data_IF_855251058587
#
_entry.id   IF_855251058587
#
_cell.length_a   1.000
_cell.length_b   1.000
_cell.length_c   1.000
_cell.angle_alpha   90.00
_cell.angle_beta   90.00
_cell.angle_gamma   90.00
#
_symmetry.space_group_name_H-M   'P 1'
#
loop_
_entity.id
_entity.type
_entity.pdbx_description
1 polymer ?
#
# COMPACT_ATOMS: atom_id res chain seq x y z
N UNK A 1 16.06 -4.72 1.45
CA UNK A 1 15.26 -4.16 0.70
C UNK A 1 15.25 -2.61 2.62
N UNK A 2 15.20 -1.95 1.48
CA UNK A 2 15.66 -0.55 2.52
C UNK A 2 13.92 0.33 2.18
N UNK A 3 13.55 0.52 3.93
CA UNK A 3 12.46 1.29 3.89
C UNK A 3 12.75 2.87 4.63
N UNK A 4 11.93 3.40 3.59
CA UNK A 4 12.46 5.10 3.89
C UNK A 4 11.15 6.27 3.92
N UNK A 5 10.74 6.93 4.94
CA UNK A 5 10.05 7.38 5.31
C UNK A 5 9.66 8.70 4.12
N UNK A 6 8.33 8.90 3.65
CA UNK A 6 8.38 10.15 2.91
C UNK A 6 8.55 11.38 3.15
N UNK A 7 9.47 11.83 4.12
CA UNK A 7 10.05 13.07 4.51
C UNK A 7 11.43 13.37 3.67
N UNK A 8 11.98 11.70 3.71
CA UNK A 8 13.31 11.53 3.76
C UNK A 8 13.83 11.30 2.18
N UNK A 9 12.70 10.41 1.76
CA UNK A 9 12.59 9.59 0.38
C UNK A 9 13.21 10.80 -1.00
N UNK A 10 13.04 10.15 -2.11
CA UNK A 10 12.82 11.12 -3.49
C UNK A 10 11.80 10.22 -4.20
N UNK A 11 10.80 10.98 -4.97
CA UNK A 11 9.52 10.91 -5.96
C UNK A 11 10.63 10.22 -6.87
N UNK A 12 11.79 10.81 -7.33
CA UNK A 12 12.02 10.52 -8.98
C UNK A 12 12.48 8.61 -8.94
N UNK A 13 12.70 8.30 -7.20
CA UNK A 13 12.81 6.92 -7.31
C UNK A 13 11.91 5.69 -7.87
N UNK A 14 10.72 6.17 -7.72
CA UNK A 14 9.56 5.67 -8.20
C UNK A 14 9.12 6.10 -9.92
N UNK A 15 9.29 7.45 -9.50
CA UNK A 15 8.91 8.15 -11.26
C UNK A 15 9.92 8.39 -12.00
N UNK A 16 10.93 7.62 -12.72
CA UNK A 16 12.00 8.21 -13.68
C UNK A 16 11.70 9.55 -14.23
N UNK A 17 12.62 10.31 -14.24
CA UNK A 17 11.73 11.34 -15.52
C UNK A 17 10.85 12.58 -14.98
N UNK A 18 10.49 12.08 -13.57
CA UNK A 18 9.71 13.35 -13.37
C UNK A 18 10.46 14.70 -13.29
N UNK A 19 9.99 15.90 -14.01
CA UNK A 19 10.62 17.14 -14.05
C UNK A 19 10.08 17.74 -12.56
N UNK A 20 8.58 17.68 -12.40
CA UNK A 20 8.37 18.67 -11.63
C UNK A 20 7.62 17.85 -10.30
N UNK A 21 8.01 17.67 -8.99
CA UNK A 21 7.52 17.19 -8.23
C UNK A 21 6.09 17.49 -7.42
N UNK A 22 6.00 18.81 -7.31
CA UNK A 22 5.18 19.35 -6.72
C UNK A 22 3.85 18.66 -6.47
N UNK A 23 2.90 18.27 -7.59
CA UNK A 23 1.88 18.14 -7.98
C UNK A 23 1.94 16.32 -7.57
N UNK A 24 2.99 15.83 -7.91
CA UNK A 24 2.87 14.39 -7.73
C UNK A 24 3.21 13.72 -6.44
N UNK A 25 3.88 15.00 -5.60
CA UNK A 25 3.96 14.89 -3.66
C UNK A 25 2.83 15.27 -3.41
N UNK A 26 1.84 15.95 -3.26
CA UNK A 26 0.73 16.37 -3.18
C UNK A 26 -0.26 15.31 -2.74
N UNK A 27 -0.24 14.56 -4.14
CA UNK A 27 -1.32 13.13 -4.30
C UNK A 27 -0.62 12.62 -3.38
N UNK A 28 0.99 12.09 -3.08
CA UNK A 28 1.01 11.33 -2.24
C UNK A 28 0.97 11.71 -0.97
N UNK A 29 1.23 12.90 -1.01
CA UNK A 29 0.97 13.14 1.14
C UNK A 29 -0.54 13.15 1.42
N UNK A 30 -1.35 13.13 0.00
CA UNK A 30 -2.82 12.53 0.41
C UNK A 30 -2.76 11.44 0.77
N UNK A 31 -2.10 10.27 0.00
CA UNK A 31 -2.61 9.12 0.10
C UNK A 31 -1.92 8.71 1.74
N UNK A 32 -0.63 9.29 2.11
CA UNK A 32 -0.33 9.40 3.33
C UNK A 32 -1.05 9.71 4.45
N UNK A 33 -1.47 10.97 4.43
CA UNK A 33 -2.39 11.61 5.20
C UNK A 33 -3.78 10.39 5.35
N UNK A 34 -4.30 9.83 4.38
CA UNK A 34 -5.86 8.92 4.35
C UNK A 34 -5.37 7.62 5.68
N UNK A 35 -3.69 6.88 4.87
CA UNK A 35 -3.33 5.56 5.90
C UNK A 35 -2.99 5.79 7.20
N UNK A 36 -2.58 7.11 7.78
CA UNK A 36 -2.17 7.68 9.06
C UNK A 36 -3.71 7.92 9.81
N UNK A 37 -5.00 8.69 9.02
CA UNK A 37 -6.13 8.60 9.66
C UNK A 37 -6.61 7.38 10.19
N UNK A 38 -6.88 6.52 9.06
CA UNK A 38 -7.00 4.82 9.16
C UNK A 38 -6.41 4.37 10.30
N UNK A 39 -5.18 4.04 10.14
CA UNK A 39 -4.66 3.90 11.71
C UNK A 39 -4.54 4.43 12.45
N UNK A 40 -4.93 5.54 12.72
CA UNK A 40 -5.31 6.25 13.67
C UNK A 40 -6.95 5.78 14.47
N UNK A 41 -7.42 5.44 13.09
CA UNK A 41 -9.13 5.40 14.00
C UNK A 41 -9.21 3.44 14.27
N UNK A 42 -7.94 2.94 13.74
CA UNK A 42 -7.95 1.50 14.10
C UNK A 42 -7.64 1.64 16.01
N UNK A 43 -6.30 2.50 16.22
CA UNK A 43 -5.70 2.82 17.89
C UNK A 43 -4.71 1.89 16.86
N UNK A 44 -3.98 1.83 15.95
CA UNK A 44 -2.92 1.32 15.46
C UNK A 44 -1.87 2.23 15.23
N UNK A 45 -0.44 2.23 14.80
CA UNK A 45 0.07 3.15 13.92
C UNK A 45 0.46 2.69 12.52
N UNK A 46 0.74 3.22 11.36
CA UNK A 46 0.49 3.46 10.39
C UNK A 46 2.13 3.28 9.65
N UNK A 47 1.88 1.87 8.77
CA UNK A 47 3.28 1.81 8.69
C UNK A 47 4.24 1.28 9.71
N UNK A 48 5.63 1.07 9.34
CA UNK A 48 6.33 0.70 10.62
C UNK A 48 6.42 1.65 12.08
N UNK A 49 7.52 2.82 11.33
CA UNK A 49 7.51 3.81 12.69
C UNK A 49 6.44 4.61 12.71
N UNK A 50 5.01 4.09 11.99
CA UNK A 50 4.34 5.10 12.04
C UNK A 50 4.39 6.43 11.07
N UNK A 51 4.89 6.14 9.97
CA UNK A 51 5.21 7.21 8.35
C UNK A 51 4.56 6.93 7.70
N UNK A 52 3.20 6.55 7.62
CA UNK A 52 2.23 6.45 6.76
C UNK A 52 2.77 5.63 5.47
N UNK A 53 2.65 6.53 4.59
CA UNK A 53 3.56 6.32 3.08
C UNK A 53 5.22 6.08 3.19
N UNK A 54 5.79 5.09 2.94
CA UNK A 54 6.93 4.66 3.11
C UNK A 54 7.22 4.52 0.96
N UNK A 55 8.54 4.58 1.03
CA UNK A 55 9.63 4.08 -0.19
C UNK A 55 10.13 2.66 0.61
N UNK A 56 9.92 1.79 -0.27
CA UNK A 56 10.51 0.69 -0.48
C UNK A 56 11.37 0.22 -1.63
N UNK A 57 12.41 0.21 -1.15
CA UNK A 57 14.03 0.73 -2.56
C UNK A 57 14.45 -1.27 -2.31
N UNK A 58 14.60 -1.62 -3.11
CA UNK A 58 15.32 -2.36 -3.93
C UNK A 58 16.83 -2.72 -4.10
N UNK A 59 17.55 -3.30 -3.71
CA UNK A 59 19.16 -3.07 -4.35
C UNK A 59 19.33 -3.01 -5.69
N UNK A 60 18.11 -3.22 -6.59
CA UNK A 60 18.76 -3.13 -7.65
C UNK A 60 17.98 -1.77 -8.35
N UNK A 61 17.92 -1.11 -7.29
CA UNK A 61 17.68 0.55 -7.79
C UNK A 61 15.72 0.61 -7.99
N UNK A 62 15.17 -0.35 -8.11
CA UNK A 62 13.73 -0.09 -8.24
C UNK A 62 12.82 0.68 -6.75
N UNK A 63 12.08 1.22 -6.46
CA UNK A 63 11.33 1.64 -6.04
C UNK A 63 9.84 1.61 -5.65
N UNK A 64 9.35 1.24 -4.69
CA UNK A 64 7.82 1.13 -4.77
C UNK A 64 7.53 2.09 -3.12
N UNK A 65 6.12 2.84 -3.50
CA UNK A 65 5.33 3.57 -2.46
C UNK A 65 4.70 2.10 -2.05
N UNK A 66 4.42 2.42 -0.58
CA UNK A 66 3.85 1.04 0.28
C UNK A 66 3.29 2.31 1.58
N UNK A 67 2.06 1.24 2.16
CA UNK A 67 1.56 2.31 3.31
C UNK A 67 0.74 1.01 3.62
N UNK A 68 0.80 0.90 5.17
CA UNK A 68 -0.40 0.28 5.51
C UNK A 68 -0.88 0.66 6.93
N UNK A 69 -2.02 -0.05 7.59
CA UNK A 69 -2.81 0.32 8.98
C UNK A 69 -3.05 -0.99 9.28
N UNK A 70 -3.23 -1.41 10.57
CA UNK A 70 -3.61 -2.98 11.27
C UNK A 70 -4.03 -2.82 12.43
N UNK A 71 -4.42 -4.19 12.41
CA UNK A 71 -5.03 -3.70 13.99
C UNK A 71 -5.70 -5.33 14.30
N UNK A 72 -4.72 -5.97 15.23
CA UNK A 72 -4.79 -7.17 15.55
C UNK A 72 -4.59 -7.78 14.58
N UNK A 73 -5.37 -8.96 13.94
CA UNK A 73 -4.58 -10.19 12.76
C UNK A 73 -5.32 -9.66 11.35
N UNK A 74 -5.66 -8.06 11.57
CA UNK A 74 -6.71 -7.95 10.03
C UNK A 74 -5.50 -6.14 9.04
N UNK A 75 -4.81 -6.35 8.20
CA UNK A 75 -4.20 -5.27 7.53
C UNK A 75 -4.82 -4.69 6.98
N UNK A 76 -4.71 -3.38 6.50
CA UNK A 76 -5.27 -2.51 5.18
C UNK A 76 -4.11 -1.68 4.53
N UNK A 77 -4.05 -2.51 3.11
CA UNK A 77 -2.05 -2.18 2.50
C UNK A 77 -2.71 -1.33 1.58
N UNK A 78 -1.88 -0.44 1.06
CA UNK A 78 -1.78 0.32 -0.37
C UNK A 78 -0.51 0.66 -0.87
N UNK A 79 -0.39 0.02 -2.15
CA UNK A 79 0.71 0.05 -2.53
C UNK A 79 0.88 0.24 -4.19
N UNK A 80 1.84 1.48 -4.93
CA UNK A 80 2.05 1.37 -5.93
C UNK A 80 3.28 0.90 -6.37
N UNK A 81 3.96 0.70 -7.30
CA UNK A 81 4.76 -0.18 -7.79
C UNK A 81 5.02 -0.34 -9.04
N UNK A 82 5.95 -0.76 -10.28
CA UNK A 82 6.20 -1.17 -11.22
C UNK A 82 6.10 -2.76 -11.20
N UNK A 83 5.10 -3.60 -11.97
CA UNK A 83 4.64 -4.92 -12.17
C UNK A 83 5.73 -5.45 -12.99
N UNK A 84 6.74 -6.36 -12.09
CA UNK A 84 7.85 -6.78 -12.83
C UNK A 84 6.97 -8.03 -13.75
N UNK A 85 7.17 -7.96 -15.54
CA UNK A 85 6.41 -8.93 -16.28
C UNK A 85 7.28 -10.29 -15.71
N UNK A 86 8.82 -10.36 -15.94
CA UNK A 86 9.41 -11.49 -15.14
C UNK A 86 10.51 -11.40 -14.08
N UNK A 87 11.00 -12.55 -13.96
CA UNK A 87 12.43 -11.96 -12.68
C UNK A 87 13.40 -11.37 -12.97
N UNK A 88 13.93 -10.82 -14.36
CA UNK A 88 14.81 -10.08 -15.14
C UNK A 88 14.68 -8.80 -15.50
N UNK A 89 13.18 -8.55 -15.21
CA UNK A 89 12.89 -7.12 -15.47
C UNK A 89 13.01 -6.13 -14.42
N UNK A 90 14.05 -5.43 -14.71
CA UNK A 90 14.69 -4.16 -14.59
C UNK A 90 14.12 -3.02 -14.54
N UNK A 91 12.90 -2.52 -15.01
CA UNK A 91 12.56 -1.19 -15.72
C UNK A 91 12.23 -1.00 -14.38
N UNK A 92 12.23 0.53 -14.98
CA UNK A 92 11.44 1.66 -13.54
C UNK A 92 10.58 2.29 -14.50
N UNK A 93 9.43 2.75 -14.14
CA UNK A 93 8.63 3.76 -14.91
C UNK A 93 7.78 3.25 -15.12
N UNK A 94 6.56 3.93 -15.98
CA UNK A 94 5.43 3.48 -16.57
C UNK A 94 5.34 1.86 -17.23
N UNK A 95 4.28 0.81 -17.31
CA UNK A 95 3.11 1.57 -16.16
C UNK A 95 3.47 1.01 -14.88
N UNK A 96 2.65 2.18 -13.87
CA UNK A 96 2.88 1.75 -12.56
C UNK A 96 1.60 0.99 -11.96
N UNK A 97 1.61 -0.32 -11.18
CA UNK A 97 0.06 -0.34 -10.71
C UNK A 97 -0.13 -0.26 -9.27
N UNK A 98 -1.17 0.40 -9.18
CA UNK A 98 -1.77 0.47 -8.05
C UNK A 98 -2.48 -0.49 -7.15
N UNK A 99 -2.57 -0.99 -6.32
CA UNK A 99 -3.27 -1.90 -5.32
C UNK A 99 -3.79 -1.53 -4.15
N UNK A 100 -4.72 -1.80 -3.20
CA UNK A 100 -5.49 -1.47 -2.47
C UNK A 100 -5.94 -3.00 -2.05
N UNK A 101 -5.61 -3.42 -0.48
CA UNK A 101 -6.10 -4.76 -0.12
C UNK A 101 -6.36 -4.19 1.61
N UNK A 102 -7.44 -5.33 1.72
CA UNK A 102 -7.69 -5.88 3.05
C UNK A 102 -7.07 -7.32 3.19
N UNK A 103 -6.57 -7.81 4.13
CA UNK A 103 -5.87 -8.67 4.62
C UNK A 103 -5.92 -9.10 5.49
N UNK A 104 -6.22 -10.36 6.05
CA UNK A 104 -6.28 -11.11 7.52
C UNK A 104 -5.06 -12.18 7.31
N UNK A 105 -4.55 -12.08 8.97
CA UNK A 105 -3.21 -13.10 9.25
C UNK A 105 -3.95 -14.69 8.95
N UNK A 106 -3.31 -15.75 8.60
CA UNK A 106 -3.54 -16.45 8.60
C UNK A 106 -3.89 -17.38 10.55
N UNK A 107 -4.99 -17.96 10.94
CA UNK A 107 -4.96 -18.31 12.13
C UNK A 107 -4.59 -20.25 12.32
N UNK A 108 -4.83 -20.93 11.11
CA UNK A 108 -4.18 -22.17 11.09
C UNK A 108 -2.40 -22.29 11.86
N UNK A 109 -2.63 -23.65 12.03
CA UNK A 109 -1.54 -24.29 12.61
C UNK A 109 -0.21 -24.05 12.03
N UNK A 110 -0.15 -24.11 10.67
CA UNK A 110 1.04 -23.27 9.71
C UNK A 110 0.17 -22.18 9.11
N UNK A 111 1.21 -20.90 9.38
CA UNK A 111 0.93 -19.80 8.68
C UNK A 111 1.29 -20.07 7.27
N UNK A 112 0.31 -19.77 6.51
CA UNK A 112 -0.01 -19.83 4.65
C UNK A 112 0.16 -18.13 4.34
N UNK A 113 0.31 -17.75 5.23
CA UNK A 113 0.17 -15.97 4.54
C UNK A 113 -0.62 -15.49 5.06
N UNK A 114 -0.83 -14.33 4.39
CA UNK A 114 -2.43 -13.43 4.76
C UNK A 114 -3.43 -14.26 3.80
N UNK A 115 -4.34 -14.07 4.07
CA UNK A 115 -5.92 -14.27 3.44
C UNK A 115 -6.42 -12.71 2.97
N UNK A 116 -6.83 -12.45 1.32
CA UNK A 116 -7.55 -11.64 1.04
C UNK A 116 -8.96 -11.85 1.37
N UNK A 117 -9.72 -10.77 1.62
CA UNK A 117 -11.03 -10.41 2.00
C UNK A 117 -11.29 -9.32 1.14
N UNK A 118 -10.63 -8.37 0.97
CA UNK A 118 -11.10 -7.37 -0.26
C UNK A 118 -10.41 -7.01 -0.95
N UNK A 119 -9.94 -6.40 -2.54
CA UNK A 119 -9.25 -6.13 -2.93
C UNK A 119 -9.76 -5.05 -4.11
N UNK A 120 -9.00 -3.64 -4.03
CA UNK A 120 -9.55 -2.73 -5.17
C UNK A 120 -8.68 -3.58 -6.65
N UNK A 121 -9.17 -4.12 -7.56
CA UNK A 121 -8.83 -4.16 -8.97
C UNK A 121 -7.57 -3.49 -9.26
N UNK A 122 -6.28 -4.08 -9.20
CA UNK A 122 -5.21 -3.64 -9.61
C UNK A 122 -5.40 -2.88 -11.08
N UNK A 123 -5.03 -1.26 -11.15
CA UNK A 123 -4.32 -0.55 -12.63
C UNK A 123 -3.87 -0.36 -12.52
N UNK A 124 -3.52 -0.45 -14.52
CA UNK A 124 -1.92 0.22 -14.91
C UNK A 124 -2.32 1.76 -14.86
N UNK A 125 -1.46 2.56 -14.91
CA UNK A 125 -1.15 4.31 -15.36
C UNK A 125 0.02 4.47 -15.60
N UNK A 126 0.02 5.35 -17.14
CA UNK A 126 1.48 5.55 -17.79
C UNK A 126 1.77 6.93 -17.15
N UNK A 127 1.08 7.45 -16.87
CA UNK A 127 1.51 8.96 -16.06
C UNK A 127 1.89 8.76 -14.42
N UNK A 128 2.19 9.41 -14.02
CA UNK A 128 3.55 9.63 -12.39
C UNK A 128 2.17 10.64 -12.00
N UNK A 129 1.55 11.12 -12.34
CA UNK A 129 0.29 12.01 -11.85
C UNK A 129 -0.75 11.15 -11.85
N UNK A 130 -1.21 10.45 -12.37
CA UNK A 130 -2.32 9.49 -12.75
C UNK A 130 -2.08 8.46 -11.68
N UNK A 131 -0.67 7.92 -11.72
CA UNK A 131 -0.31 6.62 -10.82
C UNK A 131 -0.85 7.14 -8.86
N UNK A 132 -0.34 8.41 -9.07
CA UNK A 132 0.20 8.91 -7.45
C UNK A 132 -1.97 9.58 -7.46
N UNK A 133 -2.50 10.03 -8.01
CA UNK A 133 -3.54 10.21 -7.77
C UNK A 133 -4.91 8.75 -7.64
N UNK A 134 -4.51 8.08 -8.66
CA UNK A 134 -4.95 6.14 -7.95
C UNK A 134 -4.51 6.14 -6.88
N UNK A 135 -3.50 6.12 -5.95
CA UNK A 135 -2.54 5.75 -4.81
C UNK A 135 -3.49 6.49 -3.84
N UNK A 136 -3.83 8.08 -3.94
CA UNK A 136 -4.82 8.60 -3.22
C UNK A 136 -6.01 8.17 -2.89
N UNK A 137 -6.57 7.67 -3.92
CA UNK A 137 -8.00 7.24 -4.47
C UNK A 137 -8.33 5.71 -3.47
N UNK A 138 -7.12 5.11 -3.62
CA UNK A 138 -7.14 3.40 -3.07
C UNK A 138 -6.54 3.66 -1.88
N UNK A 139 -6.17 4.93 -1.17
CA UNK A 139 -5.82 4.88 0.32
C UNK A 139 -7.10 5.60 0.70
N UNK A 140 -8.08 6.47 0.00
CA UNK A 140 -8.93 7.03 0.40
C UNK A 140 -10.02 6.03 0.36
N UNK A 141 -10.06 4.80 -0.52
CA UNK A 141 -11.01 3.80 -0.03
C UNK A 141 -11.15 2.77 0.86
N UNK A 142 -9.65 2.16 1.21
CA UNK A 142 -9.13 1.89 2.65
C UNK A 142 -9.41 2.29 3.57
N UNK A 143 -9.16 3.36 3.55
CA UNK A 143 -10.13 4.42 5.00
C UNK A 143 -11.40 4.47 5.01
N UNK A 144 -12.11 4.29 4.13
CA UNK A 144 -13.85 3.87 3.97
C UNK A 144 -13.83 3.18 4.86
N UNK A 145 -13.43 1.36 4.17
CA UNK A 145 -13.83 0.11 4.65
C UNK A 145 -13.13 0.25 5.66
N UNK A 146 -12.38 0.61 6.86
CA UNK A 146 -11.58 0.26 8.02
C UNK A 146 -12.44 1.10 8.68
N UNK A 147 -12.95 2.15 8.28
CA UNK A 147 -13.75 3.05 9.64
C UNK A 147 -15.43 2.44 9.25
N UNK A 148 -16.09 1.84 7.87
CA UNK A 148 -17.17 1.25 7.54
C UNK A 148 -18.33 0.46 9.01
N UNK A 149 -17.06 -0.07 9.51
CA UNK A 149 -17.74 -1.36 9.97
C UNK A 149 -16.17 -1.89 11.54
N UNK A 150 -16.92 -2.65 12.32
CA UNK A 150 -15.37 -2.69 13.23
C UNK A 150 -14.47 -3.63 12.75
N UNK A 151 -13.30 -3.76 13.97
CA UNK A 151 -12.08 -4.55 13.28
C UNK A 151 -12.80 -6.35 13.07
N UNK A 152 -13.24 -6.70 13.97
CA UNK A 152 -13.74 -7.77 14.04
C UNK A 152 -14.28 -8.50 12.57
N UNK A 153 -15.23 -7.37 12.37
CA UNK A 153 -16.14 -8.38 11.18
C UNK A 153 -15.21 -9.00 10.11
N UNK A 154 -14.26 -8.01 9.91
CA UNK A 154 -13.01 -8.18 8.45
C UNK A 154 -12.76 -9.61 9.19
N UNK A 155 -12.09 -9.74 10.31
CA UNK A 155 -11.76 -11.27 10.60
C UNK A 155 -12.98 -12.56 10.41
N UNK A 156 -13.88 -12.14 11.00
CA UNK A 156 -14.97 -13.04 10.41
C UNK A 156 -15.14 -13.53 9.18
N UNK A 157 -14.48 -12.92 8.05
CA UNK A 157 -14.56 -13.12 6.96
C UNK A 157 -13.62 -13.76 6.17
N UNK A 158 -13.06 -14.24 6.74
CA UNK A 158 -11.82 -14.79 6.93
C UNK A 158 -12.15 -16.27 5.81
N UNK A 159 -11.95 -16.49 4.35
CA UNK A 159 -12.27 -17.53 3.38
C UNK A 159 -11.51 -18.94 4.05
N UNK A 160 -10.62 -18.62 4.94
CA UNK A 160 -9.96 -19.79 5.60
C UNK A 160 -9.65 -19.99 6.82
N UNK A 161 -10.76 -19.64 7.37
CA UNK A 161 -10.57 -19.22 9.11
C UNK A 161 -10.38 -21.01 9.74
N UNK A 162 -9.46 -21.37 10.89
CA UNK A 162 -9.85 -22.58 10.99
C UNK A 162 -9.21 -23.41 10.15
N UNK A 163 -7.98 -23.64 8.82
CA UNK A 163 -8.14 -24.57 8.04
C UNK A 163 -7.32 -25.09 9.12
N UNK A 164 -6.99 -26.69 8.85
CA UNK A 164 -5.68 -27.44 9.34
C UNK A 164 -3.96 -27.81 8.21
#
# INVERSE_FOLDING_TARGET
MATIPLVDGNLRWVFPGLEHTGEVLDLVRQADAQIRLLAGHLGGRASGPGSGIEFHRLELGQASLFGYAEAGDVSFVVQLWFPRRCAWDLSTGPPWEVNGEVTVRCDAGVDCGPHFIEELTPREFDSPTDAARALAAAASWLRQRGTAEPVYSWRMRDPRSGHD
#
